data_IF_764029863928
#
_entry.id   IF_764029863928
#
_cell.length_a   1.000
_cell.length_b   1.000
_cell.length_c   1.000
_cell.angle_alpha   90.00
_cell.angle_beta   90.00
_cell.angle_gamma   90.00
#
_symmetry.space_group_name_H-M   'P 1'
#
loop_
_entity.id
_entity.type
_entity.pdbx_description
1 polymer ?
#
# COMPACT_ATOMS: atom_id res chain seq x y z
N UNK A 1 -10.91 -7.78 33.21
CA UNK A 1 -9.84 -6.35 32.40
C UNK A 1 -8.83 -7.17 31.52
N UNK A 2 -8.61 -7.65 30.21
CA UNK A 2 -7.81 -8.14 29.49
C UNK A 2 -6.68 -7.29 29.72
N UNK A 3 -5.69 -7.87 29.87
CA UNK A 3 -4.36 -6.45 29.68
C UNK A 3 -4.09 -7.03 28.19
N UNK A 4 -4.37 -5.60 27.01
CA UNK A 4 -3.95 -5.82 25.67
C UNK A 4 -2.31 -5.75 25.95
N UNK A 5 -1.66 -7.03 25.32
CA UNK A 5 -0.82 -6.99 25.29
C UNK A 5 -0.04 -6.35 24.08
N UNK A 6 0.50 -5.16 24.03
CA UNK A 6 1.07 -4.29 23.77
C UNK A 6 2.16 -4.85 22.94
N UNK A 7 1.61 -5.82 21.78
CA UNK A 7 2.30 -6.52 20.82
C UNK A 7 3.80 -5.23 20.25
N UNK A 8 4.37 -5.21 20.69
CA UNK A 8 5.68 -4.19 20.28
C UNK A 8 6.23 -4.79 18.66
N UNK A 9 5.32 -3.80 17.91
CA UNK A 9 5.81 -4.12 16.88
C UNK A 9 7.13 -3.96 16.24
N UNK A 10 8.09 -5.33 15.76
CA UNK A 10 9.28 -4.65 15.31
C UNK A 10 9.57 -4.08 13.52
N UNK A 11 10.26 -2.96 13.98
CA UNK A 11 10.10 -2.69 12.39
C UNK A 11 10.81 -3.09 11.20
N UNK A 12 11.37 -4.55 11.59
CA UNK A 12 11.90 -5.53 10.03
C UNK A 12 10.46 -5.92 10.13
N UNK A 13 9.51 -6.06 10.41
CA UNK A 13 8.19 -7.49 10.09
C UNK A 13 7.24 -6.19 9.38
N UNK A 14 7.14 -5.08 9.94
CA UNK A 14 6.44 -3.87 8.89
C UNK A 14 7.04 -3.77 7.64
N UNK A 15 8.38 -3.99 7.84
CA UNK A 15 9.30 -3.03 6.16
C UNK A 15 8.90 -4.75 5.78
N UNK A 16 9.09 -5.89 6.06
CA UNK A 16 8.88 -6.85 5.46
C UNK A 16 7.27 -7.35 4.47
N UNK A 17 6.03 -6.68 5.88
CA UNK A 17 4.86 -6.89 5.50
C UNK A 17 4.98 -5.64 4.12
N UNK A 18 5.52 -4.62 4.28
CA UNK A 18 4.84 -3.28 3.18
C UNK A 18 5.93 -3.79 1.87
N UNK A 19 7.07 -4.81 1.76
CA UNK A 19 7.75 -5.27 0.99
C UNK A 19 6.83 -6.37 -0.06
N UNK A 20 5.98 -6.93 0.64
CA UNK A 20 4.58 -8.51 0.04
C UNK A 20 3.81 -7.52 -0.34
N UNK A 21 3.16 -6.35 -0.01
CA UNK A 21 1.85 -5.77 -0.26
C UNK A 21 2.50 -4.86 -1.79
N UNK A 22 3.96 -4.15 -1.93
CA UNK A 22 4.50 -3.97 -3.28
C UNK A 22 4.14 -4.86 -4.35
N UNK A 23 4.94 -6.14 -3.75
CA UNK A 23 5.08 -7.35 -4.92
C UNK A 23 3.62 -7.47 -5.22
N UNK A 24 2.83 -7.86 -4.94
CA UNK A 24 1.53 -8.26 -4.45
C UNK A 24 0.52 -7.08 -5.44
N UNK A 25 0.87 -5.87 -4.91
CA UNK A 25 0.17 -4.98 -5.81
C UNK A 25 0.44 -4.91 -7.55
N UNK A 26 2.21 -4.75 -7.30
CA UNK A 26 2.94 -4.72 -9.02
C UNK A 26 2.13 -6.04 -10.06
N UNK A 27 2.12 -7.13 -9.30
CA UNK A 27 1.54 -8.36 -9.87
C UNK A 27 0.06 -8.04 -10.47
N UNK A 28 -0.89 -7.73 -9.49
CA UNK A 28 -2.46 -7.91 -9.31
C UNK A 28 -2.70 -6.74 -10.83
N UNK A 29 -1.90 -5.68 -10.56
CA UNK A 29 -1.87 -4.55 -11.40
C UNK A 29 -1.56 -5.01 -13.04
N UNK A 30 -0.36 -5.91 -13.40
CA UNK A 30 -0.16 -6.64 -14.27
C UNK A 30 -0.96 -7.47 -14.75
N UNK A 31 -1.54 -7.99 -13.95
CA UNK A 31 -2.20 -8.91 -14.27
C UNK A 31 -3.74 -8.31 -14.92
N UNK A 32 -4.18 -7.54 -14.09
CA UNK A 32 -5.06 -6.06 -14.79
C UNK A 32 -5.26 -5.55 -15.84
N UNK A 33 -3.98 -5.24 -16.27
CA UNK A 33 -3.69 -4.66 -17.38
C UNK A 33 -3.78 -6.06 -18.66
N UNK A 34 -3.44 -6.93 -18.23
CA UNK A 34 -3.51 -8.01 -19.57
C UNK A 34 -4.81 -8.14 -19.67
N UNK A 35 -5.62 -8.29 -18.68
CA UNK A 35 -7.19 -8.72 -18.76
C UNK A 35 -7.66 -7.48 -19.30
N UNK A 36 -7.30 -6.13 -19.38
CA UNK A 36 -8.08 -5.13 -20.04
C UNK A 36 -7.60 -5.37 -21.65
N UNK A 37 -6.30 -6.00 -21.86
CA UNK A 37 -6.39 -5.93 -23.27
C UNK A 37 -6.88 -6.76 -24.03
N UNK A 38 -7.39 -7.79 -23.05
CA UNK A 38 -8.49 -9.00 -23.87
C UNK A 38 -9.53 -8.39 -24.21
N UNK A 39 -10.67 -7.62 -23.36
CA UNK A 39 -11.91 -7.06 -23.73
C UNK A 39 -11.98 -6.98 -25.04
N UNK A 40 -11.15 -6.67 -26.06
CA UNK A 40 -11.67 -5.86 -27.53
C UNK A 40 -11.98 -7.34 -28.32
N UNK A 41 -10.92 -8.43 -27.68
CA UNK A 41 -11.42 -10.00 -27.88
C UNK A 41 -12.82 -9.93 -27.89
N UNK A 42 -12.64 -10.60 -26.74
CA UNK A 42 -13.93 -10.51 -25.70
C UNK A 42 -15.27 -10.55 -26.63
N UNK A 43 -15.53 -8.37 -26.88
CA UNK A 43 -16.35 -8.10 -27.19
C UNK A 43 -16.89 -8.46 -28.91
N UNK A 44 -15.33 -8.62 -29.51
CA UNK A 44 -15.61 -9.03 -30.98
C UNK A 44 -16.21 -10.83 -31.09
N UNK A 45 -15.98 -11.64 -30.29
CA UNK A 45 -16.03 -13.40 -29.97
C UNK A 45 -17.87 -13.32 -30.06
N UNK A 46 -18.17 -12.09 -28.94
CA UNK A 46 -19.32 -12.32 -28.70
C UNK A 46 -20.43 -11.52 -29.74
N UNK A 47 -19.65 -10.10 -30.16
CA UNK A 47 -21.18 -9.63 -31.60
C UNK A 47 -20.56 -11.16 -32.52
N UNK A 48 -19.63 -11.66 -32.94
CA UNK A 48 -19.57 -12.67 -33.72
C UNK A 48 -20.99 -13.61 -33.23
N UNK A 49 -20.77 -14.37 -32.34
CA UNK A 49 -21.85 -15.44 -31.98
C UNK A 49 -23.06 -14.47 -31.34
N UNK A 50 -23.64 -13.38 -31.55
CA UNK A 50 -24.95 -12.79 -31.05
C UNK A 50 -25.77 -13.01 -32.68
N UNK A 51 -24.56 -12.70 -33.65
CA UNK A 51 -25.23 -12.09 -35.18
C UNK A 51 -25.66 -11.28 -35.32
N UNK A 52 -25.50 -10.16 -34.28
CA UNK A 52 -26.08 -8.69 -34.64
C UNK A 52 -24.63 -8.13 -35.37
N UNK A 53 -25.24 -6.87 -35.73
CA UNK A 53 -24.39 -5.97 -36.70
C UNK A 53 -24.20 -4.90 -36.23
N UNK A 54 -23.57 -3.43 -36.29
CA UNK A 54 -23.88 -2.02 -35.45
C UNK A 54 -24.12 -1.74 -34.41
N UNK A 55 -25.06 -1.22 -34.22
CA UNK A 55 -24.68 -0.62 -32.53
C UNK A 55 -26.03 -1.45 -31.63
N UNK A 56 -26.56 -2.15 -32.07
CA UNK A 56 -27.10 -3.29 -31.36
C UNK A 56 -26.20 -4.18 -31.47
N UNK A 57 -25.43 -4.81 -31.79
CA UNK A 57 -25.18 -6.00 -31.60
C UNK A 57 -23.53 -5.18 -30.43
N UNK A 58 -23.39 -3.85 -30.57
CA UNK A 58 -22.39 -3.14 -29.77
C UNK A 58 -22.93 -3.44 -28.55
N UNK A 59 -24.23 -2.98 -28.46
CA UNK A 59 -24.80 -2.87 -26.93
C UNK A 59 -25.00 -4.33 -26.54
N UNK A 60 -25.75 -5.19 -27.26
CA UNK A 60 -25.44 -6.53 -26.73
C UNK A 60 -24.35 -6.94 -26.08
N UNK A 61 -23.58 -7.05 -27.10
CA UNK A 61 -21.88 -7.45 -26.67
C UNK A 61 -21.06 -6.92 -25.25
N UNK A 62 -21.84 -5.45 -24.64
CA UNK A 62 -21.49 -4.54 -23.74
C UNK A 62 -22.44 -5.25 -22.16
N UNK A 63 -23.70 -5.76 -22.47
CA UNK A 63 -24.45 -6.14 -21.45
C UNK A 63 -24.22 -8.17 -21.54
N UNK A 64 -23.54 -8.69 -22.43
CA UNK A 64 -23.82 -10.05 -22.41
C UNK A 64 -22.91 -10.64 -21.05
N UNK A 65 -23.66 -11.84 -20.59
CA UNK A 65 -23.23 -12.13 -19.30
C UNK A 65 -21.49 -12.65 -19.40
N UNK A 66 -20.96 -13.05 -20.70
CA UNK A 66 -19.58 -13.46 -20.50
C UNK A 66 -18.62 -11.82 -20.05
N UNK A 67 -19.42 -11.31 -21.28
CA UNK A 67 -18.47 -9.71 -21.03
C UNK A 67 -18.33 -9.17 -19.56
N UNK A 68 -19.56 -9.45 -19.00
CA UNK A 68 -19.82 -8.65 -17.27
C UNK A 68 -19.09 -9.67 -16.40
N UNK A 69 -19.13 -11.56 -16.81
CA UNK A 69 -17.92 -11.79 -15.72
C UNK A 69 -16.19 -11.67 -16.11
N UNK A 70 -16.28 -11.39 -17.07
CA UNK A 70 -14.70 -10.68 -17.76
C UNK A 70 -14.47 -9.45 -17.27
N UNK A 71 -15.66 -8.16 -16.84
CA UNK A 71 -15.31 -6.86 -16.37
C UNK A 71 -15.24 -7.17 -14.96
N UNK A 72 -16.34 -8.38 -14.05
CA UNK A 72 -16.14 -8.48 -12.44
C UNK A 72 -14.55 -8.82 -12.12
N UNK A 73 -14.40 -9.46 -12.88
CA UNK A 73 -12.83 -10.31 -12.94
C UNK A 73 -11.89 -9.38 -12.68
N UNK A 74 -11.53 -8.38 -14.11
CA UNK A 74 -10.86 -7.02 -13.79
C UNK A 74 -10.92 -6.20 -12.80
N UNK A 75 -12.37 -6.08 -12.24
CA UNK A 75 -12.41 -5.59 -10.96
C UNK A 75 -12.03 -6.10 -9.69
N UNK A 76 -12.21 -6.56 -9.67
CA UNK A 76 -11.52 -7.59 -8.76
C UNK A 76 -10.10 -7.22 -8.52
N UNK A 77 -9.49 -8.03 -9.53
CA UNK A 77 -7.93 -7.83 -9.54
C UNK A 77 -7.23 -6.64 -9.38
N UNK A 78 -8.23 -5.89 -10.06
CA UNK A 78 -7.53 -4.20 -10.55
C UNK A 78 -8.00 -3.50 -8.61
N UNK A 79 -8.79 -4.05 -8.01
CA UNK A 79 -9.14 -3.25 -6.44
C UNK A 79 -8.66 -4.37 -5.70
N UNK A 80 -7.82 -5.32 -5.55
CA UNK A 80 -7.01 -6.04 -4.68
C UNK A 80 -5.69 -5.22 -5.03
N UNK A 81 -5.19 -4.58 -6.18
CA UNK A 81 -3.74 -4.01 -6.73
C UNK A 81 -4.02 -2.70 -5.93
N UNK A 82 -4.81 -2.14 -5.95
CA UNK A 82 -5.05 -0.81 -5.52
C UNK A 82 -4.91 -1.34 -3.79
N UNK A 83 -5.47 -2.42 -3.28
CA UNK A 83 -5.93 -2.09 -2.02
C UNK A 83 -4.24 -2.45 -1.03
N UNK A 84 -3.54 -3.50 -1.82
CA UNK A 84 -2.08 -3.70 -1.43
C UNK A 84 -1.38 -2.50 -1.68
N UNK A 85 -1.57 -1.41 -2.54
CA UNK A 85 -1.24 0.03 -3.09
C UNK A 85 -0.84 0.66 -1.68
N UNK A 86 -2.05 0.78 -1.26
CA UNK A 86 -2.56 1.76 -0.21
C UNK A 86 -2.29 0.79 1.01
N UNK A 87 -2.41 -0.32 1.60
CA UNK A 87 -1.28 -1.16 2.43
C UNK A 87 0.21 -0.78 2.42
N UNK A 88 0.98 -0.76 1.41
CA UNK A 88 2.35 -0.40 1.48
C UNK A 88 2.28 0.44 1.63
N UNK A 89 1.94 1.74 0.93
CA UNK A 89 2.11 3.41 1.96
C UNK A 89 1.68 3.10 2.95
N UNK A 90 0.27 3.21 3.34
CA UNK A 90 0.58 2.94 5.14
C UNK A 90 1.72 2.36 5.36
N UNK A 91 2.28 1.39 5.52
CA UNK A 91 2.68 0.91 6.10
C UNK A 91 4.64 1.46 5.89
N UNK A 92 4.72 2.07 4.88
CA UNK A 92 6.02 3.17 4.58
C UNK A 92 5.99 4.32 5.56
N UNK A 93 4.62 4.88 5.48
CA UNK A 93 4.39 5.90 6.16
C UNK A 93 4.63 5.81 7.56
N UNK A 94 4.58 4.73 8.14
CA UNK A 94 4.60 4.08 9.84
C UNK A 94 6.19 3.89 10.09
N UNK A 95 6.82 3.50 9.26
CA UNK A 95 8.04 3.08 8.98
C UNK A 95 8.94 4.71 9.16
N UNK A 96 8.36 5.86 8.72
CA UNK A 96 8.73 7.07 8.20
C UNK A 96 8.88 7.45 9.86
N UNK A 97 7.74 7.61 10.41
CA UNK A 97 6.92 7.88 11.45
C UNK A 97 7.96 7.40 12.33
N UNK A 98 8.30 6.30 12.42
CA UNK A 98 9.11 5.58 13.69
C UNK A 98 10.58 6.14 13.57
N UNK A 99 10.81 5.71 12.39
CA UNK A 99 12.72 6.67 12.34
C UNK A 99 12.28 7.97 12.56
N UNK A 100 11.60 8.87 12.52
CA UNK A 100 11.64 10.36 12.62
C UNK A 100 11.26 10.08 14.39
N UNK A 101 10.55 9.46 15.10
CA UNK A 101 10.19 9.97 16.25
C UNK A 101 11.95 9.22 17.11
N UNK A 102 12.38 8.28 16.48
CA UNK A 102 13.80 7.60 17.31
C UNK A 102 14.75 8.57 16.82
N UNK A 103 14.69 9.26 15.91
CA UNK A 103 15.67 11.04 15.39
C UNK A 103 15.44 11.72 16.28
N UNK A 104 14.32 11.75 16.49
CA UNK A 104 13.74 13.38 17.77
C UNK A 104 14.22 11.94 19.23
N UNK A 105 13.75 11.80 19.42
CA UNK A 105 14.47 11.10 20.73
C UNK A 105 15.73 10.86 21.10
N UNK A 106 16.10 10.73 19.84
CA UNK A 106 17.86 11.07 20.02
C UNK A 106 18.49 11.97 20.23
N UNK A 107 18.23 13.09 19.22
CA UNK A 107 18.11 14.47 19.50
C UNK A 107 17.86 15.01 20.65
N UNK A 108 17.19 15.20 21.23
CA UNK A 108 16.31 15.63 22.95
C UNK A 108 16.99 14.52 23.69
N UNK A 109 17.59 13.83 23.76
CA UNK A 109 18.81 12.91 24.83
C UNK A 109 20.06 13.90 25.10
N UNK A 110 20.03 14.03 23.54
CA UNK A 110 21.58 14.40 23.59
C UNK A 110 21.76 16.14 23.99
N UNK A 111 20.41 16.90 23.92
CA UNK A 111 20.14 18.11 24.29
C UNK A 111 20.29 18.84 26.17
N UNK A 112 19.39 17.43 26.60
CA UNK A 112 19.38 16.90 27.67
C UNK A 112 21.08 16.74 28.80
N UNK A 113 21.47 16.16 27.69
CA UNK A 113 23.03 15.68 28.25
C UNK A 113 24.50 17.03 28.34
N UNK A 114 23.88 17.49 27.06
CA UNK A 114 24.43 18.80 27.17
C UNK A 114 24.27 20.01 28.07
N UNK A 115 23.33 20.31 28.31
CA UNK A 115 22.80 21.18 29.34
C UNK A 115 23.31 20.36 31.03
N UNK A 116 23.21 19.31 31.27
CA UNK A 116 24.01 18.53 32.24
C UNK A 116 25.01 19.15 32.48
N UNK A 117 26.14 19.19 31.54
CA UNK A 117 26.98 19.18 30.88
C UNK A 117 27.69 20.98 31.14
N UNK A 118 26.85 21.48 31.12
CA UNK A 118 26.91 22.81 31.07
C UNK A 118 26.64 23.19 33.05
N UNK A 119 25.94 23.09 33.37
CA UNK A 119 25.46 23.18 34.82
C UNK A 119 27.13 22.72 35.75
N UNK A 120 27.37 21.44 35.62
CA UNK A 120 28.17 20.22 35.93
C UNK A 120 29.75 21.88 35.96
N UNK A 121 29.64 21.96 35.24
CA UNK A 121 31.00 23.00 34.28
C UNK A 121 30.56 23.80 35.07
N UNK A 122 29.98 24.72 35.63
CA UNK A 122 29.17 25.99 35.86
C UNK A 122 29.80 25.97 37.46
N UNK A 123 29.38 24.48 38.31
CA UNK A 123 29.59 24.40 39.74
C UNK A 123 31.19 24.61 39.81
N UNK A 124 31.60 23.66 38.73
CA UNK A 124 32.97 23.06 39.83
C UNK A 124 33.73 24.77 38.99
N UNK A 125 33.58 25.89 38.58
CA UNK A 125 34.14 27.16 38.41
C UNK A 125 33.97 28.12 40.10
N UNK A 126 33.10 27.37 40.71
CA UNK A 126 32.57 28.72 41.85
C UNK A 126 33.02 27.89 43.35
N UNK A 127 33.77 26.36 43.22
CA UNK A 127 34.22 25.66 44.37
C UNK A 127 35.52 25.97 44.54
N UNK A 128 36.56 27.06 45.14
CA UNK A 128 37.56 27.46 45.74
C UNK A 128 38.64 26.10 46.04
#
# INVERSE_FOLDING_TARGET
MQQERKRNFHPDELAERARRHAQQSRQSLQVAARLAELFPQVLRSIKKSAGNKGAQGDREALTHPDYLAKLDQYIAVLGEGLEARVQFETHRMMIQAYQSENAFQKAFSRLKIQDKRRFAAQDRRETP
#
